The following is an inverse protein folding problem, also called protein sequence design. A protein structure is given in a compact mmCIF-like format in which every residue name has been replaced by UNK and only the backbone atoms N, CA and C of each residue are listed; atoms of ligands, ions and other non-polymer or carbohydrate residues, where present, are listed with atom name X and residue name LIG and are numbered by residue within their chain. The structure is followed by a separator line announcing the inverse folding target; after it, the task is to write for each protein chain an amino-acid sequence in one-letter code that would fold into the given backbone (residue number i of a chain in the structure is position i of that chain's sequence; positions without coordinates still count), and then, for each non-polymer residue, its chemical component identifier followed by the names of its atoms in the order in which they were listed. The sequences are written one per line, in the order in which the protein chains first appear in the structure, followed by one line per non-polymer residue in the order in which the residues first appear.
data_IF_141106325883
#
_entry.id   IF_141106325883
#
_cell.length_a   1.000
_cell.length_b   1.000
_cell.length_c   1.000
_cell.angle_alpha   90.00
_cell.angle_beta   90.00
_cell.angle_gamma   90.00
#
_symmetry.space_group_name_H-M   'P 1'
#
loop_
_entity.id
_entity.type
_entity.pdbx_description
1 polymer ?
#
# COMPACT_ATOMS: atom_id res chain seq x y z
N UNK A 1 14.70 -20.86 -18.72
CA UNK A 1 13.58 -20.53 -18.04
C UNK A 1 13.78 -18.90 -17.70
N UNK A 2 14.58 -18.13 -18.11
CA UNK A 2 14.87 -16.66 -17.76
C UNK A 2 13.59 -15.54 -18.49
N UNK A 3 12.86 -15.89 -19.31
CA UNK A 3 11.94 -14.97 -20.20
C UNK A 3 10.75 -14.53 -19.60
N UNK A 4 10.49 -15.79 -18.21
CA UNK A 4 9.27 -15.21 -17.69
C UNK A 4 9.36 -14.52 -16.71
N UNK A 5 10.66 -13.81 -16.12
CA UNK A 5 10.89 -13.16 -15.45
C UNK A 5 11.12 -11.70 -15.49
N UNK A 6 11.54 -11.57 -16.93
CA UNK A 6 11.40 -10.10 -17.64
C UNK A 6 9.89 -9.59 -17.82
N UNK A 7 9.69 -10.48 -18.20
CA UNK A 7 8.00 -10.01 -18.22
C UNK A 7 6.97 -9.78 -17.80
N UNK A 8 7.47 -10.26 -16.38
CA UNK A 8 6.88 -9.88 -14.74
C UNK A 8 7.25 -8.46 -13.98
N UNK A 9 8.13 -8.33 -14.47
CA UNK A 9 9.30 -7.04 -14.14
C UNK A 9 8.51 -6.16 -15.23
N UNK A 10 8.11 -6.28 -16.07
CA UNK A 10 8.17 -4.96 -17.09
C UNK A 10 6.34 -4.90 -16.78
N UNK A 11 5.52 -5.84 -16.32
CA UNK A 11 4.09 -5.42 -16.09
C UNK A 11 3.89 -4.38 -14.59
N UNK A 12 5.13 -4.83 -13.87
CA UNK A 12 5.20 -4.12 -12.67
C UNK A 12 5.59 -2.87 -12.44
N UNK A 13 6.56 -2.10 -13.11
CA UNK A 13 7.07 -1.02 -13.78
C UNK A 13 5.82 -0.39 -14.72
N UNK A 14 5.06 -0.97 -15.90
CA UNK A 14 4.00 -0.15 -16.16
C UNK A 14 2.91 0.22 -15.29
N UNK A 15 2.68 -0.72 -14.30
CA UNK A 15 1.97 -0.33 -13.10
C UNK A 15 1.83 0.46 -12.02
N UNK A 16 3.52 0.71 -12.24
CA UNK A 16 3.74 2.14 -11.02
C UNK A 16 3.17 3.42 -12.11
N UNK A 17 3.78 3.84 -12.93
CA UNK A 17 3.56 4.53 -14.32
C UNK A 17 1.66 4.90 -14.07
N UNK A 18 1.06 3.72 -14.43
CA UNK A 18 -0.50 3.64 -14.80
C UNK A 18 -0.77 4.43 -12.89
N UNK A 19 -0.01 4.62 -11.97
CA UNK A 19 -0.80 4.84 -10.81
C UNK A 19 -0.89 6.39 -10.67
N UNK A 20 -0.56 7.21 -11.58
CA UNK A 20 -0.24 8.45 -11.82
C UNK A 20 0.01 9.08 -10.41
N UNK A 21 1.13 8.72 -9.93
CA UNK A 21 1.59 9.38 -8.69
C UNK A 21 2.47 10.84 -9.30
N UNK A 22 1.84 11.53 -8.39
CA UNK A 22 2.54 13.19 -8.36
C UNK A 22 3.72 13.68 -8.11
N UNK A 23 4.49 14.15 -9.15
CA UNK A 23 5.79 14.61 -8.53
C UNK A 23 6.37 15.00 -6.73
N UNK A 24 5.49 15.10 -6.22
CA UNK A 24 5.84 15.22 -4.69
C UNK A 24 5.34 14.10 -3.88
N UNK A 25 4.93 13.45 -4.79
CA UNK A 25 4.81 11.72 -4.17
C UNK A 25 5.56 11.12 -4.47
N UNK A 26 6.75 11.10 -5.83
CA UNK A 26 7.50 10.72 -6.14
C UNK A 26 8.84 11.21 -5.69
N UNK A 27 8.70 12.59 -5.17
CA UNK A 27 10.06 13.11 -3.97
C UNK A 27 10.06 12.76 -2.78
N UNK A 28 8.71 12.26 -2.49
CA UNK A 28 8.53 11.97 -1.14
C UNK A 28 9.17 10.41 -1.04
N UNK A 29 9.38 9.58 -1.60
CA UNK A 29 9.57 8.18 -1.95
C UNK A 29 11.51 7.91 -2.33
N UNK A 30 11.65 9.01 -2.94
CA UNK A 30 13.14 9.75 -2.92
C UNK A 30 13.48 9.72 -2.05
N UNK A 31 13.18 10.32 -1.45
CA UNK A 31 13.68 11.52 0.20
C UNK A 31 13.74 10.04 1.14
N UNK A 32 12.69 8.99 0.96
CA UNK A 32 12.58 7.97 2.25
C UNK A 32 13.62 7.04 1.70
N UNK A 33 13.79 6.67 0.66
CA UNK A 33 14.66 5.72 -0.03
C UNK A 33 16.57 6.84 -0.08
N UNK A 34 16.66 7.97 0.31
CA UNK A 34 18.09 8.08 0.08
C UNK A 34 18.33 8.47 1.62
N UNK A 35 17.36 8.35 2.64
CA UNK A 35 17.69 7.96 4.15
C UNK A 35 18.28 7.18 4.20
N UNK A 36 17.90 5.45 3.38
CA UNK A 36 18.23 4.43 3.92
C UNK A 36 19.61 4.02 2.89
N UNK A 37 19.65 4.68 1.96
CA UNK A 37 20.84 4.27 1.31
C UNK A 37 21.86 5.57 1.20
N UNK A 38 22.50 5.45 1.61
CA UNK A 38 23.77 6.42 2.02
C UNK A 38 24.81 6.78 0.69
N UNK A 39 24.08 6.90 -0.78
CA UNK A 39 24.64 7.02 -1.51
C UNK A 39 24.35 8.58 -2.20
N UNK A 40 24.94 9.25 -2.44
CA UNK A 40 24.52 10.76 -3.29
C UNK A 40 24.93 10.14 -4.55
N UNK A 41 24.36 10.03 -5.48
CA UNK A 41 23.79 9.52 -7.12
C UNK A 41 22.44 9.79 -7.36
N UNK A 42 22.43 10.01 -8.70
CA UNK A 42 21.33 10.33 -9.37
C UNK A 42 20.56 8.78 -8.89
N UNK A 43 19.85 8.27 -8.24
CA UNK A 43 18.66 7.98 -8.37
C UNK A 43 18.40 7.12 -9.80
N UNK A 44 18.75 6.06 -10.14
CA UNK A 44 18.26 5.33 -11.25
C UNK A 44 16.65 5.25 -11.05
N UNK A 45 16.06 5.00 -12.57
CA UNK A 45 14.67 5.13 -12.82
C UNK A 45 14.54 3.46 -11.93
N UNK A 46 14.96 2.68 -12.01
CA UNK A 46 14.83 1.59 -11.98
C UNK A 46 14.85 1.37 -10.18
N UNK A 47 15.44 1.93 -9.78
CA UNK A 47 16.28 1.89 -8.37
C UNK A 47 14.92 2.82 -7.58
N UNK A 48 14.06 3.71 -8.40
CA UNK A 48 13.33 4.62 -7.35
C UNK A 48 11.89 3.66 -7.89
N UNK A 49 11.35 2.94 -8.47
CA UNK A 49 10.08 1.76 -9.19
C UNK A 49 10.99 0.36 -8.03
N UNK A 50 11.77 0.05 -7.63
CA UNK A 50 12.01 -0.84 -6.54
C UNK A 50 11.54 -0.12 -5.22
N UNK A 51 12.11 0.93 -4.67
CA UNK A 51 11.90 1.92 -3.98
C UNK A 51 10.35 1.56 -3.26
N UNK A 52 9.33 2.19 -4.73
CA UNK A 52 8.27 2.43 -4.33
C UNK A 52 7.51 1.04 -4.29
N UNK A 53 7.75 -0.20 -5.01
CA UNK A 53 7.69 -1.45 -4.58
C UNK A 53 7.83 -1.86 -3.43
N UNK A 54 9.18 -1.58 -2.65
CA UNK A 54 8.85 -1.77 -1.38
C UNK A 54 7.71 -1.13 -0.43
N UNK A 55 7.59 -0.22 -0.82
CA UNK A 55 6.77 1.04 0.33
C UNK A 55 5.47 0.44 -0.07
N UNK A 56 4.94 0.12 -1.25
CA UNK A 56 3.64 -0.52 -1.47
C UNK A 56 3.22 -1.67 -0.70
N UNK A 57 4.47 -2.65 -0.54
CA UNK A 57 4.18 -4.07 -0.21
C UNK A 57 4.35 -3.64 1.35
N UNK A 58 4.87 -2.69 2.07
CA UNK A 58 4.86 -2.46 3.30
C UNK A 58 3.81 -1.80 4.05
N UNK A 59 3.02 -1.17 2.94
CA UNK A 59 2.00 -0.11 3.09
C UNK A 59 0.82 -0.96 3.00
N UNK A 60 1.04 -1.77 2.00
CA UNK A 60 -0.35 -2.65 2.00
C UNK A 60 -0.34 -3.86 3.50
N UNK A 61 0.90 -4.31 3.92
CA UNK A 61 0.77 -4.77 5.01
C UNK A 61 0.33 -4.37 6.06
N UNK A 62 0.78 -3.09 6.69
CA UNK A 62 0.20 -2.58 7.51
C UNK A 62 -1.30 -2.57 7.64
N UNK A 63 -1.89 -1.86 6.46
CA UNK A 63 -3.15 -1.79 6.30
C UNK A 63 -3.95 -3.40 6.48
N UNK A 64 -3.22 -4.22 6.07
CA UNK A 64 -3.96 -5.75 6.46
C UNK A 64 -3.95 -5.56 8.30
N UNK A 65 -2.76 -5.27 8.62
CA UNK A 65 -2.65 -5.54 10.31
C UNK A 65 -3.50 -4.40 10.90
N UNK A 66 -3.74 -3.59 10.42
CA UNK A 66 -5.02 -2.66 11.21
C UNK A 66 -6.15 -2.78 10.72
N UNK A 67 -6.64 -3.25 9.14
CA UNK A 67 -7.84 -4.43 9.45
C UNK A 67 -7.72 -5.15 10.41
N UNK A 68 -6.87 -6.32 10.76
CA UNK A 68 -7.12 -7.19 11.71
C UNK A 68 -7.34 -6.69 12.97
N UNK A 69 -6.38 -5.82 13.45
CA UNK A 69 -6.36 -5.04 14.58
C UNK A 69 -8.17 -4.31 14.99
N UNK A 70 -8.23 -3.61 14.23
CA UNK A 70 -9.58 -2.92 13.97
C UNK A 70 -10.67 -3.96 14.07
N UNK A 71 -10.81 -4.98 13.32
CA UNK A 71 -11.36 -6.35 13.18
C UNK A 71 -11.65 -6.80 15.24
N UNK A 72 -10.61 -6.78 15.64
CA UNK A 72 -10.30 -7.48 17.01
C UNK A 72 -10.98 -6.25 18.17
N UNK A 73 -11.00 -4.89 17.65
CA UNK A 73 -11.33 -4.07 18.68
C UNK A 73 -12.86 -4.19 18.29
N UNK A 74 -13.46 -4.03 17.34
CA UNK A 74 -15.05 -4.58 17.05
C UNK A 74 -15.81 -5.63 17.57
N UNK A 75 -15.14 -6.63 18.01
CA UNK A 75 -15.53 -8.17 18.41
C UNK A 75 -16.47 -7.09 19.45
N UNK A 76 -16.20 -7.28 20.93
CA UNK A 76 -16.96 -6.46 22.00
C UNK A 76 -17.99 -5.73 21.88
N UNK A 77 -17.86 -4.64 20.56
CA UNK A 77 -19.14 -4.03 20.19
C UNK A 77 -20.18 -4.70 19.62
N UNK A 78 -20.05 -5.72 18.76
CA UNK A 78 -20.97 -6.74 18.37
C UNK A 78 -21.37 -8.06 19.07
N UNK A 79 -20.76 -8.24 20.05
CA UNK A 79 -21.30 -9.20 21.32
C UNK A 79 -22.44 -8.14 22.09
N UNK A 80 -22.49 -6.86 21.68
CA UNK A 80 -23.40 -5.94 22.94
C UNK A 80 -24.36 -5.61 22.28
N UNK A 81 -24.83 -6.00 20.76
CA UNK A 81 -26.23 -6.42 20.44
C UNK A 81 -26.64 -5.08 19.84
N UNK A 82 -25.73 -4.19 18.66
CA UNK A 82 -26.12 -3.54 17.86
C UNK A 82 -24.72 -3.76 16.61
N UNK A 83 -24.87 -3.11 15.42
CA UNK A 83 -26.49 -3.23 14.68
C UNK A 83 -26.65 -4.30 13.48
N UNK A 84 -27.82 -4.51 13.00
CA UNK A 84 -28.76 -4.95 12.33
C UNK A 84 -27.41 -5.21 10.62
N UNK A 85 -28.12 -5.78 10.02
CA UNK A 85 -27.31 -6.16 8.44
C UNK A 85 -27.26 -4.70 7.80
N UNK A 86 -27.33 -3.19 8.12
CA UNK A 86 -26.85 -2.42 7.41
C UNK A 86 -25.12 -2.15 8.08
N UNK A 87 -25.31 -2.52 9.16
CA UNK A 87 -23.97 -2.73 9.83
C UNK A 87 -22.82 -3.48 8.96
N UNK A 88 -23.33 -4.57 8.75
CA UNK A 88 -22.71 -5.46 7.68
C UNK A 88 -21.96 -5.22 6.26
N UNK A 89 -22.60 -4.21 6.06
CA UNK A 89 -23.00 -3.61 4.98
C UNK A 89 -21.88 -2.57 4.84
N UNK A 90 -21.87 -1.59 5.52
CA UNK A 90 -20.60 -0.64 5.98
C UNK A 90 -19.50 -0.33 6.83
N UNK A 91 -19.19 -2.15 7.28
CA UNK A 91 -18.16 -2.53 8.53
C UNK A 91 -16.97 -2.83 7.50
N UNK A 92 -17.03 -3.34 6.20
CA UNK A 92 -16.07 -3.33 5.87
C UNK A 92 -15.46 -1.78 4.73
N UNK A 93 -16.27 -0.98 4.59
CA UNK A 93 -16.11 0.08 4.38
C UNK A 93 -15.24 0.39 4.83
N UNK A 94 -15.75 0.99 6.31
CA UNK A 94 -15.32 1.28 7.36
C UNK A 94 -13.89 0.97 7.64
N UNK A 95 -13.94 -0.28 8.01
CA UNK A 95 -12.50 -0.91 8.55
C UNK A 95 -10.96 -0.55 7.62
N UNK A 96 -11.45 -0.62 5.80
CA UNK A 96 -10.70 -0.61 4.77
C UNK A 96 -10.09 1.31 5.29
N UNK A 97 -11.32 2.12 5.19
CA UNK A 97 -11.12 3.33 5.31
C UNK A 97 -10.40 3.59 6.65
N UNK A 98 -10.59 3.33 7.43
CA UNK A 98 -10.26 3.68 8.48
C UNK A 98 -8.79 2.92 9.00
N UNK A 99 -8.08 1.68 8.68
CA UNK A 99 -6.94 1.24 8.31
C UNK A 99 -5.91 2.02 7.32
N UNK A 100 -6.79 2.18 6.46
CA UNK A 100 -5.75 3.39 5.09
C UNK A 100 -5.03 4.41 6.20
N UNK A 101 -6.42 5.19 6.57
CA UNK A 101 -6.17 6.40 7.49
C UNK A 101 -5.38 6.29 8.28
N UNK A 102 -5.57 4.96 9.55
CA UNK A 102 -4.23 5.11 10.45
C UNK A 102 -3.00 4.59 9.92
N UNK A 103 -3.00 4.25 8.64
CA UNK A 103 -1.16 3.65 7.83
C UNK A 103 -0.55 5.06 7.16
N UNK A 104 -1.45 6.12 7.02
CA UNK A 104 -1.49 7.19 6.20
C UNK A 104 -0.47 8.15 7.91
N UNK A 105 -1.63 8.23 8.43
CA UNK A 105 -1.07 8.83 9.68
C UNK A 105 0.52 8.30 10.09
N UNK A 106 0.44 7.19 10.36
CA UNK A 106 2.01 6.26 11.05
C UNK A 106 3.00 6.67 9.95
N UNK A 107 2.84 6.76 8.80
CA UNK A 107 3.60 6.76 7.91
C UNK A 107 4.15 8.17 7.86
N UNK A 108 3.54 9.31 7.72
CA UNK A 108 3.20 10.62 7.94
C UNK A 108 3.14 11.17 6.30
N UNK A 109 1.86 10.58 5.37
CA UNK A 109 1.69 10.45 3.93
C UNK A 109 0.34 10.70 4.47
N UNK A 110 0.15 11.24 3.10
CA UNK A 110 -1.43 11.63 2.64
C UNK A 110 -2.10 9.98 2.30
N UNK A 111 -3.69 10.47 2.88
CA UNK A 111 -4.45 9.09 2.44
C UNK A 111 -4.05 9.05 1.08
N UNK A 112 -4.74 9.65 -0.24
CA UNK A 112 -4.40 9.31 -1.33
C UNK A 112 -3.67 8.41 -1.69
N UNK A 113 -2.07 8.68 -1.46
CA UNK A 113 -0.41 7.93 -1.46
C UNK A 113 -1.24 6.79 -0.96
N UNK A 114 -1.58 6.85 0.59
CA UNK A 114 -1.16 5.50 1.14
C UNK A 114 -2.63 4.85 0.33
N UNK A 115 -3.89 4.98 -0.02
CA UNK A 115 -4.49 4.12 -0.81
C UNK A 115 -3.82 3.55 -2.46
N UNK A 116 -3.30 4.76 -2.44
CA UNK A 116 -2.80 4.03 -3.95
C UNK A 116 -1.61 3.05 -3.76
N UNK A 117 -0.52 3.19 -2.83
CA UNK A 117 0.17 2.49 -2.39
C UNK A 117 -0.28 0.88 -1.74
N UNK A 118 -1.32 0.90 -1.48
CA UNK A 118 -2.10 -0.33 -1.06
C UNK A 118 -2.69 -0.79 -1.93
N UNK A 119 -3.38 0.08 -2.62
CA UNK A 119 -3.86 -0.66 -4.16
C UNK A 119 -2.77 -1.28 -5.24
N UNK A 120 -1.38 -0.32 -5.54
CA UNK A 120 -0.35 -1.17 -5.69
C UNK A 120 -0.27 -2.31 -5.30
N UNK A 121 0.16 -2.35 -4.20
CA UNK A 121 0.81 -3.69 -3.12
C UNK A 121 -0.61 -4.92 -2.91
N UNK A 122 -1.49 -4.56 -3.44
CA UNK A 122 -2.04 -5.46 -3.54
C UNK A 122 -2.99 -6.19 -4.82
N UNK A 123 -2.16 -5.47 -6.17
CA UNK A 123 -2.21 -6.09 -7.08
C UNK A 123 -0.95 -6.56 -7.79
N UNK A 124 0.47 -6.36 -7.16
CA UNK A 124 1.54 -6.96 -6.91
C UNK A 124 1.15 -8.46 -6.13
N UNK A 125 0.70 -8.50 -4.91
CA UNK A 125 0.44 -9.70 -4.71
C UNK A 125 -0.24 -10.58 -5.79
N UNK A 126 -1.15 -10.27 -6.34
CA UNK A 126 -1.96 -10.76 -7.35
C UNK A 126 -0.95 -11.32 -8.85
N UNK A 127 -0.48 -10.71 -9.19
CA UNK A 127 0.44 -10.52 -10.36
C UNK A 127 1.36 -11.74 -9.84
N UNK A 128 1.72 -11.31 -8.49
CA UNK A 128 2.87 -13.11 -8.20
C UNK A 128 2.20 -14.06 -8.02
N UNK A 129 1.30 -14.36 -8.23
CA UNK A 129 1.23 -15.38 -7.92
C UNK A 129 1.19 -16.40 -9.71
N UNK A 130 1.92 -17.64 -9.38
CA UNK A 130 2.33 -18.39 -10.65
C UNK A 130 1.75 -18.47 -12.05
#
# INVERSE_FOLDING_TARGET
MKKAVSKKKDKIRDKIVECEFSQKEFLLFRKKYSGISSVSGKLNKTELQDAIFIMAKKSFRNVIVNILGLLFFSIPGMVAGYPGWVFWFLQPVFLIYMAVYITARMNGHSVCTTFKLARLGLYLIFIRQP
#
